data_IF_419758508828
#
_entry.id   IF_419758508828
#
_cell.length_a   1.000
_cell.length_b   1.000
_cell.length_c   1.000
_cell.angle_alpha   90.00
_cell.angle_beta   90.00
_cell.angle_gamma   90.00
#
_symmetry.space_group_name_H-M   'P 1'
#
loop_
_entity.id
_entity.type
_entity.pdbx_description
1 polymer ?
#
# COMPACT_ATOMS: atom_id res chain seq x y z
N UNK A 1 10.09 -14.49 -19.30
CA UNK A 1 9.72 -14.26 -17.93
C UNK A 1 10.50 -13.46 -17.48
N UNK A 2 9.50 -12.27 -16.57
CA UNK A 2 10.11 -10.65 -16.34
C UNK A 2 11.04 -11.09 -15.17
N UNK A 3 11.98 -10.61 -14.79
CA UNK A 3 12.77 -10.70 -13.77
C UNK A 3 12.54 -9.55 -12.66
N UNK A 4 11.87 -10.33 -11.59
CA UNK A 4 11.16 -8.83 -10.23
C UNK A 4 12.60 -8.06 -10.31
N UNK A 5 14.02 -7.87 -10.22
CA UNK A 5 14.88 -6.96 -10.10
C UNK A 5 14.44 -5.95 -11.59
N UNK A 6 14.00 -5.95 -12.00
CA UNK A 6 13.61 -4.95 -13.49
C UNK A 6 11.86 -4.64 -13.11
N UNK A 7 11.27 -4.72 -11.91
CA UNK A 7 9.99 -4.11 -11.29
C UNK A 7 9.83 -3.15 -10.43
N UNK A 8 9.02 -2.44 -10.55
CA UNK A 8 8.75 -1.50 -9.51
C UNK A 8 7.13 -1.36 -9.42
N UNK A 9 6.58 -1.84 -8.65
CA UNK A 9 5.13 -1.52 -8.02
C UNK A 9 4.68 -0.48 -7.22
N UNK A 10 4.02 0.07 -7.82
CA UNK A 10 3.32 1.13 -7.23
C UNK A 10 1.55 0.33 -6.43
N UNK A 11 1.70 1.16 -4.91
CA UNK A 11 0.37 0.55 -4.26
C UNK A 11 -0.71 2.03 -4.81
N UNK A 12 -1.71 2.29 -5.16
CA UNK A 12 -2.53 3.13 -5.13
C UNK A 12 -3.46 3.53 -3.87
N UNK A 13 -3.31 4.34 -2.91
CA UNK A 13 -3.80 4.11 -1.54
C UNK A 13 -4.21 5.78 -1.52
N UNK A 14 -4.30 7.18 -2.38
CA UNK A 14 -4.70 8.15 -2.82
C UNK A 14 -6.29 8.63 -2.41
N UNK A 15 -7.12 7.57 -2.34
CA UNK A 15 -8.38 7.48 -2.70
C UNK A 15 -9.51 8.53 -1.36
N UNK A 16 -10.36 9.07 -2.03
CA UNK A 16 -10.99 9.67 -0.91
C UNK A 16 -11.82 8.41 0.04
N UNK A 17 -12.36 7.45 -0.66
CA UNK A 17 -12.80 6.80 0.76
C UNK A 17 -14.06 7.21 1.50
N UNK A 18 -15.18 7.60 0.30
CA UNK A 18 -16.68 8.11 0.39
C UNK A 18 -17.35 7.11 1.07
N UNK A 19 -17.35 6.18 0.45
CA UNK A 19 -18.25 4.52 1.18
C UNK A 19 -17.57 4.05 2.35
N UNK A 20 -16.73 4.31 2.99
CA UNK A 20 -15.93 3.98 4.59
C UNK A 20 -16.19 5.26 5.16
N UNK A 21 -16.74 6.04 5.19
CA UNK A 21 -17.13 7.14 5.73
C UNK A 21 -15.89 8.12 5.65
N UNK A 22 -14.98 8.46 4.87
CA UNK A 22 -13.95 8.75 4.90
C UNK A 22 -12.62 8.57 5.37
N UNK A 23 -13.09 7.66 6.39
CA UNK A 23 -11.91 6.50 6.82
C UNK A 23 -10.71 6.25 5.75
N UNK A 24 -9.06 6.53 5.97
CA UNK A 24 -8.33 6.07 4.96
C UNK A 24 -8.43 4.50 4.85
N UNK A 25 -9.30 4.04 3.89
CA UNK A 25 -9.25 2.59 3.50
C UNK A 25 -8.08 1.28 3.51
N UNK A 26 -6.49 2.02 3.18
CA UNK A 26 -5.54 1.56 3.21
C UNK A 26 -5.51 0.90 4.62
N UNK A 27 -5.52 1.69 5.98
CA UNK A 27 -5.62 1.92 6.99
C UNK A 27 -6.21 1.10 7.57
N UNK A 28 -7.35 0.79 7.02
CA UNK A 28 -8.37 -0.09 7.99
C UNK A 28 -8.11 -1.13 8.22
N UNK A 29 -8.35 -1.86 9.88
CA UNK A 29 -7.85 -2.94 10.24
C UNK A 29 -8.99 -4.03 9.20
N UNK A 30 -8.30 -5.32 9.20
CA UNK A 30 -8.74 -6.27 8.72
C UNK A 30 -8.23 -7.34 9.50
N UNK A 31 -8.41 -8.66 10.57
CA UNK A 31 -7.71 -9.10 11.37
C UNK A 31 -6.76 -8.62 12.32
N UNK A 32 -6.97 -7.41 12.68
CA UNK A 32 -5.56 -6.66 13.43
C UNK A 32 -4.66 -6.11 12.71
N UNK A 33 -4.84 -6.15 11.07
CA UNK A 33 -3.73 -5.60 10.52
C UNK A 33 -4.44 -5.01 9.07
N UNK A 34 -3.92 -3.63 8.68
CA UNK A 34 -4.19 -2.88 8.20
C UNK A 34 -3.96 -3.37 6.21
N UNK A 35 -5.34 -3.03 5.80
CA UNK A 35 -5.75 -3.46 4.30
C UNK A 35 -4.20 -3.29 3.66
N UNK A 36 -3.61 -1.98 3.62
CA UNK A 36 -2.12 -1.85 2.99
C UNK A 36 -1.42 -3.15 2.81
N UNK A 37 -0.98 -3.53 4.63
CA UNK A 37 -0.20 -4.60 4.88
C UNK A 37 -0.90 -5.93 4.27
N UNK A 38 -1.43 -6.27 3.62
CA UNK A 38 -1.85 -7.90 2.99
C UNK A 38 -1.06 -7.27 1.69
N UNK A 39 -1.56 -6.27 1.26
CA UNK A 39 -1.26 -5.69 -0.21
C UNK A 39 0.50 -5.81 -0.01
N UNK A 40 0.91 -5.16 0.59
CA UNK A 40 2.43 -5.16 0.68
C UNK A 40 3.00 -5.96 0.80
N UNK A 41 3.07 -7.25 1.84
CA UNK A 41 3.39 -8.60 1.83
C UNK A 41 3.53 -9.35 0.81
N UNK A 42 2.36 -8.92 -0.22
CA UNK A 42 2.22 -9.92 -1.47
C UNK A 42 3.40 -9.22 -2.42
N UNK A 43 3.03 -7.83 -2.21
CA UNK A 43 3.89 -7.37 -3.50
C UNK A 43 5.24 -7.41 -3.35
N UNK A 44 5.78 -6.90 -2.14
CA UNK A 44 7.36 -7.29 -1.91
C UNK A 44 8.06 -8.25 -2.32
N UNK A 45 7.40 -9.44 -2.04
CA UNK A 45 8.44 -10.62 -2.48
C UNK A 45 8.10 -11.17 -3.97
N UNK A 46 7.37 -9.73 -4.86
CA UNK A 46 7.60 -10.43 -6.47
C UNK A 46 8.46 -9.11 -6.85
N UNK A 47 9.02 -8.21 -6.33
CA UNK A 47 9.40 -7.00 -6.90
C UNK A 47 10.44 -6.10 -6.05
N UNK A 48 11.31 -5.51 -6.87
CA UNK A 48 12.54 -5.13 -6.28
C UNK A 48 12.39 -3.54 -5.33
N UNK A 49 11.43 -2.83 -6.08
CA UNK A 49 10.95 -1.63 -5.68
C UNK A 49 9.28 -1.55 -5.17
N UNK A 50 9.08 -0.56 -4.11
CA UNK A 50 7.64 -1.22 -3.53
C UNK A 50 7.07 0.49 -3.35
N UNK A 51 6.65 1.20 -4.36
CA UNK A 51 6.27 2.81 -3.92
C UNK A 51 4.82 2.69 -3.65
N UNK A 52 4.21 3.68 -2.59
CA UNK A 52 2.78 3.71 -2.59
C UNK A 52 2.49 5.07 -2.73
N UNK A 53 1.94 5.16 -3.63
CA UNK A 53 0.43 6.72 -4.00
C UNK A 53 -0.09 6.94 -2.82
N UNK A 54 0.04 7.58 -1.71
CA UNK A 54 -0.99 8.35 -0.44
C UNK A 54 -1.02 9.96 -0.90
N UNK A 55 -2.17 10.33 -0.53
CA UNK A 55 -2.45 11.74 -0.20
C UNK A 55 -2.72 12.00 1.23
N UNK A 56 -2.65 11.19 2.00
CA UNK A 56 -2.60 11.54 3.71
C UNK A 56 -1.96 10.16 4.21
N UNK A 57 -2.08 10.63 5.52
CA UNK A 57 -1.06 9.56 6.70
C UNK A 57 -0.17 8.97 6.22
N UNK A 58 0.60 9.91 5.54
CA UNK A 58 2.06 9.58 5.02
C UNK A 58 2.71 8.82 5.46
N UNK A 59 2.96 8.77 6.91
CA UNK A 59 3.71 8.55 8.34
C UNK A 59 3.48 7.50 8.26
N UNK A 60 2.10 6.78 8.32
CA UNK A 60 1.54 5.37 8.49
C UNK A 60 1.68 5.19 7.15
N UNK A 61 1.68 5.27 5.91
CA UNK A 61 2.00 4.43 4.43
C UNK A 61 3.73 4.03 4.60
N UNK A 62 4.19 4.97 5.11
CA UNK A 62 5.77 4.69 4.63
C UNK A 62 6.28 3.28 5.54
N UNK A 63 5.47 2.88 6.34
CA UNK A 63 5.43 1.40 7.68
C UNK A 63 5.43 0.37 6.37
N UNK A 64 5.24 0.51 5.27
CA UNK A 64 4.61 -0.87 4.16
C UNK A 64 4.97 -0.25 2.98
N UNK A 65 6.07 0.71 3.39
CA UNK A 65 6.97 1.12 1.18
C UNK A 65 7.46 2.39 1.17
N UNK A 66 7.87 2.99 0.43
CA UNK A 66 8.05 4.54 0.06
C UNK A 66 7.19 5.27 -0.81
N UNK A 67 6.71 6.07 -0.02
CA UNK A 67 5.58 6.99 -0.47
C UNK A 67 5.58 8.67 -1.19
#
# INVERSE_FOLDING_TARGET
>A
MIDKNNITAVILSGGRSSRMQGEDKGLILLNDKPLIGYVADVVNSKVVRLLISANRNIDAYQKYGEV
#
